data_IF_225771884152
#
_entry.id   IF_225771884152
#
_cell.length_a   1.000
_cell.length_b   1.000
_cell.length_c   1.000
_cell.angle_alpha   90.00
_cell.angle_beta   90.00
_cell.angle_gamma   90.00
#
_symmetry.space_group_name_H-M   'P 1'
#
loop_
_entity.id
_entity.type
_entity.pdbx_description
1 polymer ?
#
# COMPACT_ATOMS: atom_id res chain seq x y z
N UNK A 1 33.54 26.60 -35.90
CA UNK A 1 32.77 27.33 -34.89
C UNK A 1 33.52 27.75 -33.79
N UNK A 2 33.87 29.31 -33.85
CA UNK A 2 34.22 29.54 -32.56
C UNK A 2 32.90 31.00 -32.17
N UNK A 3 32.05 31.04 -30.55
CA UNK A 3 32.58 31.25 -29.65
C UNK A 3 32.67 30.86 -28.04
N UNK A 4 33.21 31.00 -27.21
CA UNK A 4 32.87 30.75 -25.97
C UNK A 4 32.39 32.30 -25.17
N UNK A 5 31.29 31.83 -23.68
CA UNK A 5 31.44 32.67 -22.63
C UNK A 5 30.22 33.37 -22.54
N UNK A 6 29.44 33.31 -21.50
CA UNK A 6 29.35 34.65 -20.59
C UNK A 6 28.07 34.09 -19.62
N UNK A 7 28.50 32.95 -18.82
CA UNK A 7 28.06 33.74 -17.26
C UNK A 7 27.23 34.83 -17.40
N UNK A 8 26.30 34.39 -16.94
CA UNK A 8 24.98 35.84 -16.53
C UNK A 8 24.63 34.92 -14.74
N UNK A 9 25.97 35.36 -13.98
CA UNK A 9 25.61 35.26 -12.64
C UNK A 9 24.91 36.87 -11.92
N UNK A 10 24.26 36.48 -10.42
CA UNK A 10 23.98 37.77 -9.97
C UNK A 10 22.46 37.95 -10.41
N UNK A 11 21.04 37.87 -9.77
CA UNK A 11 21.52 38.36 -8.13
C UNK A 11 20.33 37.93 -7.29
N UNK A 12 20.93 37.79 -5.70
CA UNK A 12 20.14 38.03 -4.34
C UNK A 12 19.10 36.95 -4.29
N UNK A 13 19.03 36.23 -3.67
CA UNK A 13 19.19 36.62 -1.42
C UNK A 13 18.20 36.95 -1.22
N UNK A 14 17.33 36.36 -0.33
CA UNK A 14 16.57 36.74 0.44
C UNK A 14 16.24 35.31 1.81
N UNK A 15 16.77 35.23 2.52
CA UNK A 15 16.44 34.83 3.99
C UNK A 15 15.51 35.70 4.24
N UNK A 16 14.50 33.97 4.89
CA UNK A 16 14.11 34.22 5.85
C UNK A 16 13.91 32.62 6.78
N UNK A 17 14.48 32.62 7.36
CA UNK A 17 14.22 31.63 8.34
C UNK A 17 12.87 32.11 9.65
N UNK A 18 12.11 31.65 9.39
CA UNK A 18 11.29 31.90 10.30
C UNK A 18 10.69 30.43 11.62
N UNK A 19 11.60 30.47 12.56
CA UNK A 19 11.46 29.91 13.61
C UNK A 19 10.43 30.42 14.63
N UNK A 20 8.98 29.83 14.52
CA UNK A 20 8.54 30.41 15.61
C UNK A 20 7.89 29.42 16.20
N UNK A 21 7.97 29.24 17.50
CA UNK A 21 7.83 28.37 18.87
C UNK A 21 6.61 28.99 19.56
N UNK A 22 5.62 28.75 19.50
CA UNK A 22 4.26 29.45 19.87
C UNK A 22 2.81 29.22 19.39
N UNK A 23 2.28 28.29 19.49
CA UNK A 23 0.48 28.31 19.90
C UNK A 23 -0.33 27.21 20.27
N UNK A 24 -0.50 27.31 21.85
CA UNK A 24 -1.36 27.09 22.33
C UNK A 24 -2.25 27.60 21.38
N UNK A 25 -3.41 26.29 21.30
CA UNK A 25 -4.66 26.26 20.74
C UNK A 25 -5.01 27.23 19.56
N UNK A 26 -5.06 26.41 18.59
CA UNK A 26 -6.14 27.07 17.38
C UNK A 26 -6.30 25.60 16.50
N UNK A 27 -7.55 25.35 16.89
CA UNK A 27 -7.95 23.92 16.36
C UNK A 27 -8.46 24.44 15.07
N UNK A 28 -7.59 24.09 13.65
CA UNK A 28 -8.03 23.95 12.33
C UNK A 28 -7.80 22.99 11.43
N UNK A 29 -9.17 22.19 11.15
CA UNK A 29 -9.64 21.16 10.49
C UNK A 29 -8.56 20.88 9.23
N UNK A 30 -7.52 19.94 9.49
CA UNK A 30 -7.85 19.06 8.46
C UNK A 30 -7.85 17.91 9.12
N UNK A 31 -8.87 17.42 9.38
CA UNK A 31 -9.20 15.95 9.76
C UNK A 31 -9.15 15.17 8.25
N UNK A 32 -8.05 14.69 7.97
CA UNK A 32 -7.40 13.31 7.32
C UNK A 32 -7.44 12.79 8.36
N UNK A 33 -8.87 12.37 8.85
CA UNK A 33 -8.88 11.13 9.96
C UNK A 33 -8.06 10.17 10.13
N UNK A 34 -6.74 10.61 11.01
CA UNK A 34 -5.80 9.65 10.95
C UNK A 34 -6.00 8.19 11.34
N UNK A 35 -5.65 6.92 10.35
CA UNK A 35 -6.64 6.14 9.90
C UNK A 35 -6.49 5.04 11.62
N UNK A 36 -7.72 4.91 11.88
CA UNK A 36 -7.85 3.92 12.88
C UNK A 36 -7.40 2.48 13.47
N UNK A 37 -6.53 2.23 12.04
CA UNK A 37 -6.01 1.16 11.90
C UNK A 37 -4.57 0.99 13.27
N UNK A 38 -4.97 -0.61 13.81
CA UNK A 38 -4.12 -0.31 14.63
C UNK A 38 -2.69 -1.39 14.13
N UNK A 39 -1.28 -1.10 14.49
CA UNK A 39 0.12 -1.34 13.79
C UNK A 39 -0.25 -2.97 13.53
N UNK A 40 -0.82 -3.86 13.90
CA UNK A 40 -1.49 -4.89 14.13
C UNK A 40 -2.01 -5.34 12.65
N UNK A 41 -3.42 -4.53 12.29
CA UNK A 41 -3.90 -4.70 11.54
C UNK A 41 -3.45 -4.10 10.22
N UNK A 42 -2.31 -2.94 10.16
CA UNK A 42 -1.88 -2.30 9.21
C UNK A 42 -0.61 -3.57 8.56
N UNK A 43 -0.06 -3.99 9.65
CA UNK A 43 1.04 -5.19 9.24
C UNK A 43 0.16 -6.23 8.16
N UNK A 44 -0.75 -6.75 8.79
CA UNK A 44 -1.92 -7.92 8.55
C UNK A 44 -1.84 -7.33 6.89
N UNK A 45 -2.75 -6.48 6.78
CA UNK A 45 -2.78 -5.62 5.38
C UNK A 45 -2.26 -5.37 4.39
N UNK A 46 -0.73 -5.38 4.62
CA UNK A 46 0.28 -5.09 4.14
C UNK A 46 0.92 -6.56 3.32
N UNK A 47 1.08 -7.14 4.83
CA UNK A 47 1.29 -8.55 4.38
C UNK A 47 0.48 -9.51 2.73
N UNK A 48 -0.82 -9.25 3.19
CA UNK A 48 -1.91 -9.34 2.43
C UNK A 48 -1.92 -8.29 0.92
N UNK A 49 -1.64 -7.22 1.22
CA UNK A 49 -1.27 -6.68 -0.43
C UNK A 49 0.03 -7.19 -1.30
N UNK A 50 0.82 -7.96 -0.59
CA UNK A 50 2.21 -8.48 -0.80
C UNK A 50 1.98 -9.96 -1.56
N UNK A 51 0.94 -10.60 -0.84
CA UNK A 51 1.25 -12.25 -1.31
C UNK A 51 0.22 -11.78 -2.79
N UNK A 52 -0.89 -11.15 -2.46
CA UNK A 52 -1.67 -10.90 -3.63
C UNK A 52 -1.04 -10.19 -4.96
N UNK A 53 -0.11 -9.32 -4.86
CA UNK A 53 0.94 -9.44 -5.83
C UNK A 53 1.73 -9.90 -6.61
N UNK A 54 2.22 -11.48 -5.50
CA UNK A 54 2.74 -12.20 -5.77
C UNK A 54 1.71 -12.98 -6.68
N UNK A 55 0.96 -13.31 -6.61
CA UNK A 55 -0.24 -14.27 -6.88
C UNK A 55 -1.14 -13.70 -8.64
N UNK A 56 -0.80 -12.30 -8.12
CA UNK A 56 -1.26 -11.40 -9.55
C UNK A 56 -0.01 -11.54 -10.68
N UNK A 57 0.85 -11.79 -10.27
CA UNK A 57 2.23 -11.80 -11.06
C UNK A 57 2.85 -12.94 -11.78
N UNK A 58 1.66 -13.76 -11.81
CA UNK A 58 1.31 -15.50 -12.12
C UNK A 58 -0.05 -15.57 -13.15
N UNK A 59 -0.68 -14.20 -12.90
CA UNK A 59 -1.96 -14.09 -13.44
C UNK A 59 -2.80 -15.12 -12.78
N UNK A 60 -2.91 -15.62 -11.32
CA UNK A 60 -3.62 -16.67 -10.92
C UNK A 60 -3.93 -16.07 -9.23
N UNK A 61 -5.10 -15.70 -9.63
CA UNK A 61 -5.77 -15.36 -8.49
C UNK A 61 -7.66 -15.58 -8.01
N UNK A 62 -7.63 -15.85 -6.89
CA UNK A 62 -9.14 -16.15 -6.48
C UNK A 62 -9.99 -14.45 -6.32
N UNK A 63 -11.20 -15.47 -7.02
CA UNK A 63 -12.27 -14.19 -7.80
C UNK A 63 -12.36 -12.95 -6.13
N UNK A 64 -12.58 -13.63 -5.08
CA UNK A 64 -12.75 -13.07 -4.17
C UNK A 64 -11.35 -12.19 -2.90
N UNK A 65 -9.79 -12.64 -3.62
CA UNK A 65 -9.23 -12.33 -2.72
C UNK A 65 -8.82 -10.84 -2.30
N UNK A 66 -8.94 -10.22 -3.66
CA UNK A 66 -8.99 -8.64 -3.37
C UNK A 66 -10.47 -8.06 -2.77
N UNK A 67 -11.22 -8.99 -2.94
CA UNK A 67 -12.83 -8.20 -1.70
C UNK A 67 -12.13 -8.23 -0.54
N UNK A 68 -11.41 -9.58 0.10
CA UNK A 68 -11.21 -9.24 1.25
C UNK A 68 -10.13 -8.60 1.88
N UNK A 69 -9.35 -8.04 0.84
CA UNK A 69 -8.37 -6.89 1.04
C UNK A 69 -9.14 -5.77 1.63
N UNK A 70 -9.91 -5.32 0.34
CA UNK A 70 -10.85 -4.13 0.44
C UNK A 70 -11.88 -4.01 1.52
N UNK A 71 -12.62 -5.36 2.09
CA UNK A 71 -13.57 -5.54 3.54
C UNK A 71 -12.12 -5.30 4.56
N UNK A 72 -10.97 -5.19 4.36
CA UNK A 72 -9.92 -5.56 5.88
C UNK A 72 -9.61 -3.50 5.41
N UNK A 73 -9.12 -3.36 4.84
CA UNK A 73 -8.78 -1.84 4.82
C UNK A 73 -10.43 -0.80 5.39
N UNK A 74 -11.53 -1.19 4.60
CA UNK A 74 -12.42 -0.51 5.42
C UNK A 74 -12.52 -0.80 6.93
N UNK A 75 -12.34 -2.13 7.20
CA UNK A 75 -11.95 -2.33 8.70
C UNK A 75 -11.60 -1.53 9.79
N UNK A 76 -10.84 -1.66 9.20
CA UNK A 76 -9.12 -0.76 9.46
C UNK A 76 -9.22 0.57 9.68
N UNK A 77 -9.72 1.29 8.94
CA UNK A 77 -10.45 2.66 8.77
C UNK A 77 -11.38 3.31 9.88
N UNK A 78 -12.58 2.02 9.78
CA UNK A 78 -13.72 2.34 11.00
C UNK A 78 -13.12 1.89 12.34
N UNK A 79 -11.59 0.90 12.24
CA UNK A 79 -10.95 0.69 13.76
C UNK A 79 -11.36 -0.48 14.24
N UNK A 80 -12.10 -0.97 13.34
CA UNK A 80 -12.78 -2.51 13.81
C UNK A 80 -11.21 -3.22 13.58
N UNK A 81 -10.13 -3.58 13.95
CA UNK A 81 -8.86 -3.74 13.31
C UNK A 81 -8.87 -5.37 13.84
N UNK A 82 -9.56 -5.69 15.02
CA UNK A 82 -9.84 -7.82 14.99
C UNK A 82 -10.38 -7.98 13.71
N UNK A 83 -11.76 -7.04 12.95
CA UNK A 83 -11.60 -7.84 11.95
C UNK A 83 -11.11 -7.27 10.50
N UNK A 84 -10.45 -6.06 10.71
CA UNK A 84 -9.09 -6.02 9.70
C UNK A 84 -8.32 -7.45 9.42
N UNK A 85 -7.64 -7.44 10.78
CA UNK A 85 -6.59 -8.53 10.58
C UNK A 85 -6.98 -9.61 9.90
N UNK A 86 -8.63 -10.26 10.37
CA UNK A 86 -9.05 -11.31 10.16
C UNK A 86 -9.42 -11.63 8.68
N UNK A 87 -9.82 -10.58 8.25
CA UNK A 87 -9.78 -10.66 6.93
C UNK A 87 -9.03 -10.54 5.92
N UNK A 88 -7.74 -9.30 6.54
CA UNK A 88 -6.41 -9.11 5.83
C UNK A 88 -5.99 -10.75 5.68
N UNK A 89 -5.73 -11.49 6.52
CA UNK A 89 -5.45 -12.98 6.80
C UNK A 89 -5.90 -14.05 5.61
N UNK A 90 -7.47 -13.50 5.74
CA UNK A 90 -8.17 -14.42 4.94
C UNK A 90 -7.72 -14.25 3.46
N UNK A 91 -7.50 -13.04 3.23
CA UNK A 91 -6.63 -12.61 1.60
C UNK A 91 -5.54 -13.27 1.44
N UNK A 92 -4.55 -12.81 2.54
CA UNK A 92 -3.11 -13.17 2.38
C UNK A 92 -3.24 -15.17 2.26
N UNK A 93 -3.87 -15.43 2.89
CA UNK A 93 -4.02 -17.24 2.65
C UNK A 93 -4.29 -17.76 0.62
N UNK A 94 -5.63 -16.72 0.93
CA UNK A 94 -6.12 -16.85 -0.64
C UNK A 94 -5.26 -17.01 -1.38
N UNK A 95 -4.19 -15.79 -1.70
CA UNK A 95 -3.45 -15.49 -2.79
C UNK A 95 -1.82 -16.46 -2.42
N UNK A 96 -1.57 -16.82 -0.90
CA UNK A 96 -0.39 -17.78 -1.08
C UNK A 96 -0.72 -19.33 -1.71
N UNK A 97 -2.57 -19.55 -1.40
CA UNK A 97 -3.06 -21.03 -2.00
C UNK A 97 -3.13 -20.59 -3.62
N UNK A 98 -3.45 -19.57 -3.93
CA UNK A 98 -3.71 -19.39 -5.30
C UNK A 98 -1.91 -19.77 -5.87
N UNK A 99 -1.03 -19.01 -5.46
CA UNK A 99 0.54 -19.38 -6.13
C UNK A 99 0.95 -20.73 -5.70
N UNK A 100 0.65 -21.68 -4.74
CA UNK A 100 0.60 -23.07 -4.66
C UNK A 100 -0.07 -23.85 -6.03
N UNK A 101 -1.29 -23.15 -5.86
CA UNK A 101 -2.14 -23.26 -7.05
C UNK A 101 -1.55 -23.54 -8.54
N UNK A 102 -1.02 -23.14 -9.00
CA UNK A 102 -0.16 -21.91 -9.93
C UNK A 102 0.79 -22.99 -10.26
N UNK A 103 1.75 -23.46 -9.30
CA UNK A 103 2.96 -24.32 -9.28
C UNK A 103 2.52 -25.88 -9.70
N UNK A 104 1.12 -25.50 -8.61
CA UNK A 104 1.14 -27.62 -8.90
C UNK A 104 0.38 -27.52 -10.69
N UNK A 105 -0.17 -27.05 -11.09
CA UNK A 105 -1.07 -27.20 -12.60
C UNK A 105 0.02 -26.52 -13.22
N UNK A 106 1.18 -25.89 -12.74
CA UNK A 106 2.20 -25.70 -14.12
C UNK A 106 3.13 -27.08 -14.42
N UNK A 107 3.28 -27.86 -13.40
CA UNK A 107 4.08 -28.81 -13.00
C UNK A 107 3.76 -29.90 -13.07
N UNK A 108 2.00 -30.28 -12.76
CA UNK A 108 1.35 -31.59 -12.86
C UNK A 108 0.52 -31.27 -14.12
N UNK A 109 0.75 -31.79 -15.43
CA UNK A 109 -0.32 -31.18 -16.63
C UNK A 109 -1.80 -31.98 -16.77
N UNK A 110 -2.29 -30.33 -16.20
CA UNK A 110 -3.79 -31.12 -16.19
C UNK A 110 -4.10 -31.49 -17.47
N UNK A 111 -4.37 -32.79 -17.61
CA UNK A 111 -4.67 -33.64 -19.00
C UNK A 111 -6.67 -33.34 -18.83
N UNK A 112 -6.50 -32.06 -19.79
CA UNK A 112 -7.31 -31.64 -21.14
C UNK A 112 -6.55 -30.43 -22.01
N UNK A 113 -5.63 -31.34 -22.38
CA UNK A 113 -5.00 -30.62 -24.10
C UNK A 113 -6.55 -30.25 -24.27
N UNK A 114 -6.62 -29.14 -24.94
CA UNK A 114 -7.62 -28.73 -26.03
C UNK A 114 -6.60 -29.04 -27.78
#
# INVERSE_FOLDING_TARGET
MKTRFHVKLLSTALLTLWLTSGCAGQSDKSETAASKANPEATAAIANANDAIAIAKSNDWIWRDTEKFLGQAKAAAEAGDNAKAVKLADKAKFEAETAVVQYHFETSHQRGLRR
#
